data_IF_318705758710
#
_entry.id   IF_318705758710
#
_cell.length_a   1.000
_cell.length_b   1.000
_cell.length_c   1.000
_cell.angle_alpha   90.00
_cell.angle_beta   90.00
_cell.angle_gamma   90.00
#
_symmetry.space_group_name_H-M   'P 1'
#
loop_
_entity.id
_entity.type
_entity.pdbx_description
1 polymer ?
#
# COMPACT_ATOMS: atom_id res chain seq x y z
N UNK A 1 5.18 10.16 -9.12
CA UNK A 1 6.40 10.23 -8.52
C UNK A 1 7.21 9.48 -8.84
N UNK A 2 8.08 8.16 -8.27
CA UNK A 2 9.28 7.63 -8.47
C UNK A 2 9.62 7.52 -10.09
N UNK A 3 9.22 6.91 -10.56
CA UNK A 3 9.10 7.07 -11.93
C UNK A 3 9.62 8.45 -12.87
N UNK A 4 8.38 9.35 -12.51
CA UNK A 4 8.57 10.94 -12.90
C UNK A 4 10.07 12.11 -12.42
N UNK A 5 10.20 11.29 -10.99
CA UNK A 5 11.25 11.47 -10.18
C UNK A 5 12.71 11.02 -10.68
N UNK A 6 12.53 9.89 -11.59
CA UNK A 6 14.04 9.38 -12.20
C UNK A 6 14.68 8.40 -11.77
N UNK A 7 13.50 7.88 -10.30
CA UNK A 7 14.40 7.12 -9.32
C UNK A 7 14.77 5.86 -10.19
N UNK A 8 14.66 5.40 -11.23
CA UNK A 8 15.26 4.14 -11.95
C UNK A 8 16.75 4.52 -12.64
N UNK A 9 17.15 3.99 -12.09
CA UNK A 9 18.68 3.73 -13.10
C UNK A 9 18.89 2.60 -14.09
N UNK A 10 19.52 3.66 -15.16
CA UNK A 10 19.43 3.34 -16.67
C UNK A 10 18.00 3.29 -17.27
N UNK A 11 17.00 4.16 -16.52
CA UNK A 11 15.67 4.39 -17.34
C UNK A 11 15.61 5.93 -17.04
N UNK A 12 15.15 6.70 -18.36
CA UNK A 12 14.55 8.21 -18.40
C UNK A 12 13.86 8.60 -17.08
N UNK A 13 13.38 9.18 -16.56
CA UNK A 13 12.18 9.87 -16.17
C UNK A 13 11.06 9.98 -17.09
N UNK A 14 9.87 9.85 -16.88
CA UNK A 14 8.89 9.27 -17.15
C UNK A 14 7.35 9.91 -16.95
N UNK A 15 6.45 10.20 -16.97
CA UNK A 15 5.04 10.35 -16.57
C UNK A 15 4.17 9.09 -16.78
N UNK A 16 3.63 9.31 -16.18
CA UNK A 16 2.84 7.93 -15.39
C UNK A 16 1.44 8.10 -16.07
N UNK A 17 1.41 7.36 -17.31
CA UNK A 17 0.11 7.09 -17.89
C UNK A 17 -0.95 5.98 -17.78
N UNK A 18 -0.98 5.23 -16.24
CA UNK A 18 -2.08 4.10 -16.47
C UNK A 18 -1.62 3.57 -14.94
N UNK A 19 -2.41 3.03 -14.40
CA UNK A 19 -2.58 1.63 -13.31
C UNK A 19 -3.23 0.80 -13.87
N UNK A 20 -2.52 -0.27 -13.81
CA UNK A 20 -2.86 -1.90 -14.58
C UNK A 20 -2.76 -2.77 -13.71
N UNK A 21 -4.23 -3.18 -13.44
CA UNK A 21 -3.96 -4.80 -13.31
C UNK A 21 -3.74 -5.78 -14.21
N UNK A 22 -2.47 -6.79 -14.30
CA UNK A 22 -2.79 -7.76 -15.12
C UNK A 22 -3.09 -9.13 -14.25
N UNK A 23 -4.41 -10.03 -15.12
CA UNK A 23 -5.10 -11.03 -14.41
C UNK A 23 -4.73 -12.48 -14.98
N UNK A 24 -3.74 -13.12 -14.16
CA UNK A 24 -3.09 -14.52 -14.74
C UNK A 24 -3.90 -15.75 -14.34
N UNK A 25 -5.20 -15.76 -14.94
CA UNK A 25 -6.19 -16.76 -14.42
C UNK A 25 -5.91 -18.44 -14.63
N UNK A 26 -5.17 -18.40 -15.71
CA UNK A 26 -4.11 -19.51 -16.60
C UNK A 26 -5.85 -20.74 -17.29
N UNK A 27 -6.93 -19.24 -17.59
CA UNK A 27 -7.84 -19.88 -18.30
C UNK A 27 -7.76 -18.97 -20.04
N UNK A 28 -8.73 -19.01 -20.92
CA UNK A 28 -8.24 -19.39 -22.14
C UNK A 28 -8.17 -18.31 -22.56
N UNK A 29 -7.86 -16.95 -22.46
CA UNK A 29 -7.46 -15.55 -22.36
C UNK A 29 -6.70 -15.94 -21.45
N UNK A 30 -5.30 -15.38 -21.76
CA UNK A 30 -4.03 -15.23 -21.65
C UNK A 30 -3.81 -13.63 -20.85
N UNK A 31 -3.22 -13.15 -20.02
CA UNK A 31 -3.02 -12.05 -19.18
C UNK A 31 -3.94 -11.08 -20.02
N UNK A 32 -4.99 -11.12 -18.86
CA UNK A 32 -6.02 -9.69 -19.36
C UNK A 32 -5.81 -8.70 -18.30
N UNK A 33 -5.79 -7.61 -19.10
CA UNK A 33 -5.36 -6.39 -18.67
C UNK A 33 -6.66 -5.47 -18.39
N UNK A 34 -6.70 -5.53 -17.67
CA UNK A 34 -7.67 -4.52 -16.65
C UNK A 34 -7.10 -2.95 -16.02
N UNK A 35 -7.27 -2.13 -16.44
CA UNK A 35 -6.95 -1.21 -16.02
C UNK A 35 -7.91 -0.63 -14.86
N UNK A 36 -7.43 -0.13 -13.37
CA UNK A 36 -7.73 0.50 -12.66
C UNK A 36 -9.11 1.89 -13.12
N UNK A 37 -10.19 1.33 -12.97
CA UNK A 37 -11.51 2.42 -13.07
C UNK A 37 -11.51 2.86 -11.94
N UNK A 38 -10.91 3.83 -11.63
CA UNK A 38 -11.27 4.86 -10.48
C UNK A 38 -10.96 6.26 -11.43
N UNK A 39 -11.60 6.93 -10.81
CA UNK A 39 -12.22 8.77 -11.24
C UNK A 39 -10.81 9.17 -10.57
N UNK A 40 -10.35 9.84 -11.76
CA UNK A 40 -8.85 10.91 -11.31
C UNK A 40 -7.53 10.88 -12.15
N UNK A 41 -6.59 11.56 -12.23
CA UNK A 41 -5.46 11.52 -13.10
C UNK A 41 -4.53 10.69 -12.40
N UNK A 42 -3.67 9.58 -12.75
CA UNK A 42 -3.14 8.78 -12.13
C UNK A 42 -1.60 9.37 -11.65
N UNK A 43 -1.49 10.52 -12.15
CA UNK A 43 -0.04 11.51 -11.56
C UNK A 43 -0.45 11.85 -10.55
N UNK A 44 -1.50 12.08 -9.69
CA UNK A 44 -2.70 13.16 -8.76
C UNK A 44 -2.48 12.05 -8.21
N UNK A 45 -2.72 10.26 -8.31
CA UNK A 45 -2.73 9.58 -7.19
C UNK A 45 -1.58 9.26 -6.67
N UNK A 46 -0.44 9.36 -7.47
CA UNK A 46 1.03 8.63 -7.39
C UNK A 46 1.86 9.88 -6.40
N UNK A 47 1.31 11.43 -6.09
CA UNK A 47 1.66 12.41 -5.39
C UNK A 47 0.58 12.15 -4.38
N UNK A 48 -0.57 12.09 -4.28
CA UNK A 48 -1.34 11.46 -3.08
C UNK A 48 -0.80 10.33 -2.06
N UNK A 49 -0.25 9.71 -2.95
CA UNK A 49 0.04 8.18 -2.66
C UNK A 49 1.50 8.56 -1.85
N UNK A 50 2.75 9.35 -2.38
CA UNK A 50 3.68 9.93 -1.71
C UNK A 50 3.89 10.99 -0.72
N UNK A 51 2.52 11.80 -0.48
CA UNK A 51 2.43 12.62 0.30
C UNK A 51 1.87 11.85 1.79
N UNK A 52 0.95 10.72 1.47
CA UNK A 52 0.40 9.70 2.85
C UNK A 52 1.86 8.84 3.17
N UNK A 53 2.88 8.73 2.18
CA UNK A 53 3.71 8.17 3.04
C UNK A 53 4.87 8.91 3.91
N UNK A 54 5.02 10.11 3.45
CA UNK A 54 5.58 10.80 4.14
C UNK A 54 5.16 11.27 5.50
N UNK A 55 3.82 11.36 5.55
CA UNK A 55 2.80 11.43 6.84
C UNK A 55 3.06 10.52 7.48
N UNK A 56 3.15 8.90 6.88
CA UNK A 56 3.36 7.91 7.51
C UNK A 56 4.73 7.76 8.32
N UNK A 57 5.44 8.48 8.00
CA UNK A 57 7.18 8.25 8.06
C UNK A 57 7.15 9.31 9.37
N UNK A 58 6.25 10.62 9.06
CA UNK A 58 6.82 11.24 10.31
C UNK A 58 5.73 11.10 11.62
N UNK A 59 4.79 10.50 11.45
CA UNK A 59 4.25 9.72 12.31
C UNK A 59 4.74 8.56 13.27
N UNK A 60 5.82 7.94 12.80
CA UNK A 60 6.24 7.33 13.02
C UNK A 60 7.59 7.35 13.86
N UNK A 61 8.43 8.50 13.09
CA UNK A 61 9.63 9.21 13.47
C UNK A 61 9.35 9.81 14.82
N UNK A 62 8.33 10.08 15.68
CA UNK A 62 7.53 9.76 16.87
C UNK A 62 7.37 9.17 17.97
N UNK A 63 8.75 9.01 18.95
CA UNK A 63 9.23 8.44 19.81
C UNK A 63 7.99 7.59 20.95
N UNK A 64 6.80 8.69 20.25
CA UNK A 64 5.51 8.27 21.31
C UNK A 64 4.53 7.65 20.41
N UNK A 65 4.89 6.96 19.21
CA UNK A 65 3.93 6.28 18.44
C UNK A 65 4.08 5.20 18.68
N UNK A 66 3.46 4.19 19.13
CA UNK A 66 3.36 2.72 19.66
C UNK A 66 3.29 1.88 18.17
N UNK A 67 4.19 0.83 17.63
CA UNK A 67 3.57 -0.07 16.93
C UNK A 67 2.63 -1.14 17.28
N UNK A 68 1.35 -0.90 17.02
CA UNK A 68 0.52 -2.02 17.10
C UNK A 68 0.20 -2.79 16.10
N UNK A 69 0.16 -3.93 17.09
CA UNK A 69 0.12 -5.10 16.31
C UNK A 69 -1.29 -5.61 15.54
N UNK A 70 -2.21 -4.96 16.08
CA UNK A 70 -3.65 -5.02 14.79
C UNK A 70 -3.82 -3.40 14.91
N UNK A 71 -3.59 -2.59 13.84
CA UNK A 71 -3.29 -1.30 13.54
C UNK A 71 -5.06 -0.70 13.58
N UNK A 72 -5.62 -1.73 13.12
CA UNK A 72 -7.07 -1.76 12.86
C UNK A 72 -8.00 -2.69 12.75
N UNK A 73 -8.64 -2.70 14.25
CA UNK A 73 -9.03 -3.88 15.31
C UNK A 73 -10.59 -4.54 14.22
N UNK A 74 -11.34 -3.47 13.74
CA UNK A 74 -12.47 -3.95 12.73
C UNK A 74 -11.75 -3.91 11.73
N UNK A 75 -10.73 -4.26 11.07
CA UNK A 75 -10.40 -5.33 10.24
C UNK A 75 -9.28 -5.95 10.42
N UNK A 76 -9.00 -6.78 11.29
CA UNK A 76 -7.99 -7.76 12.07
C UNK A 76 -8.16 -8.79 10.94
N UNK A 77 -7.02 -9.40 10.60
CA UNK A 77 -6.56 -10.17 9.59
C UNK A 77 -7.55 -12.03 10.30
N UNK A 78 -8.07 -12.21 9.23
CA UNK A 78 -9.27 -12.95 9.29
C UNK A 78 -8.50 -14.58 10.15
N UNK A 79 -7.28 -14.83 9.26
CA UNK A 79 -5.93 -16.02 10.52
C UNK A 79 -4.89 -15.50 11.06
N UNK A 80 -4.94 -15.03 12.42
CA UNK A 80 -3.75 -15.21 13.10
C UNK A 80 -4.04 -15.93 14.22
N UNK A 81 -3.12 -17.21 13.89
CA UNK A 81 -2.81 -18.24 14.66
C UNK A 81 -2.30 -18.19 15.36
N UNK A 82 -0.86 -16.85 15.64
CA UNK A 82 -0.67 -16.50 16.78
C UNK A 82 -1.18 -15.89 18.11
N UNK A 83 -2.15 -15.07 17.80
CA UNK A 83 -3.16 -14.29 18.35
C UNK A 83 -3.02 -14.61 19.70
N UNK A 84 -2.90 -16.11 20.28
CA UNK A 84 -2.88 -16.84 21.36
C UNK A 84 -1.49 -16.86 22.16
N UNK A 85 -0.14 -16.44 21.50
CA UNK A 85 1.03 -16.39 22.03
C UNK A 85 0.91 -14.59 22.09
N UNK A 86 0.52 -14.05 21.49
CA UNK A 86 0.72 -12.37 21.55
C UNK A 86 -0.45 -11.96 22.76
N UNK A 87 0.93 -11.31 23.73
CA UNK A 87 0.05 -11.15 24.88
C UNK A 87 -0.80 -9.66 24.64
N UNK A 88 -1.70 -9.93 23.39
CA UNK A 88 -2.32 -8.69 23.20
C UNK A 88 -3.82 -8.44 23.85
N UNK A 89 -4.12 -9.20 24.30
CA UNK A 89 -5.36 -9.78 25.30
C UNK A 89 -4.99 -9.20 26.46
N UNK A 90 -3.81 -8.96 27.11
CA UNK A 90 -3.15 -8.16 28.13
C UNK A 90 -2.88 -6.56 28.18
N UNK A 91 -2.52 -6.14 26.97
CA UNK A 91 -1.73 -5.09 27.00
C UNK A 91 -2.38 -3.64 25.58
N UNK A 92 -3.42 -4.20 24.92
CA UNK A 92 -3.74 -4.34 23.37
C UNK A 92 -5.27 -3.31 24.26
N UNK A 93 -5.28 -2.56 23.12
CA UNK A 93 -6.31 -1.38 23.54
C UNK A 93 -7.10 -1.79 22.41
N UNK A 94 -8.84 -1.80 23.11
CA UNK A 94 -10.01 -2.00 22.52
C UNK A 94 -10.45 -0.85 21.70
#
# INVERSE_FOLDING_TARGET
AIAESGGFAGMPAGMVTALTYWILSGGATPGKESKVAVDGDERSRADEALDGLRQLVASFDDLSTPYSAIPRPSRAPRFNDYAHLSRRLEWGVE
#
